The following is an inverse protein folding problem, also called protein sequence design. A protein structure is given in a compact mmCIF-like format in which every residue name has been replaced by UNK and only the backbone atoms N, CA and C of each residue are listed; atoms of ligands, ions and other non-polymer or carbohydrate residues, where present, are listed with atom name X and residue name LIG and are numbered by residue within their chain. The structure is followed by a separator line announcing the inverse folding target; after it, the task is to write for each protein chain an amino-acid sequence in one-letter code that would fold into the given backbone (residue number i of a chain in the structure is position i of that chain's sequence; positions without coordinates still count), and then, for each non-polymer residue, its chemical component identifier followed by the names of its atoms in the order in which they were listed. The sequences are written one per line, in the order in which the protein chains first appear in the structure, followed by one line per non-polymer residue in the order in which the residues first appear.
data_IF_525507139653
#
_entry.id   IF_525507139653
#
_cell.length_a   1.000
_cell.length_b   1.000
_cell.length_c   1.000
_cell.angle_alpha   90.00
_cell.angle_beta   90.00
_cell.angle_gamma   90.00
#
_symmetry.space_group_name_H-M   'P 1'
#
loop_
_entity.id
_entity.type
_entity.pdbx_description
1 polymer ?
#
# COMPACT_ATOMS: atom_id res chain seq x y z
N UNK A 1 -6.06 -7.31 16.62
CA UNK A 1 -5.00 -8.29 15.82
C UNK A 1 -4.98 -7.22 14.20
N UNK A 2 -4.93 -5.55 14.49
CA UNK A 2 -6.05 -4.98 13.82
C UNK A 2 -4.52 -3.81 13.28
N UNK A 3 -4.67 -3.87 11.81
CA UNK A 3 -3.73 -2.33 11.26
C UNK A 3 -1.83 -3.55 11.02
N UNK A 4 -2.31 -4.87 11.09
CA UNK A 4 -0.86 -5.34 11.10
C UNK A 4 -0.88 -5.70 9.16
N UNK A 5 -1.22 -5.83 8.19
CA UNK A 5 -1.15 -5.42 6.84
C UNK A 5 -0.97 -4.01 6.12
N UNK A 6 -1.54 -3.12 7.30
CA UNK A 6 -1.39 -1.54 6.98
C UNK A 6 0.41 -1.42 7.74
N UNK A 7 0.73 -1.97 8.66
CA UNK A 7 1.94 -1.89 9.20
C UNK A 7 2.92 -2.42 8.16
N UNK A 8 2.50 -3.43 7.47
CA UNK A 8 3.32 -4.33 6.06
C UNK A 8 3.93 -3.38 5.30
N UNK A 9 2.23 -2.58 4.62
CA UNK A 9 2.54 -2.09 3.85
C UNK A 9 3.13 -0.99 3.53
N UNK A 10 3.09 -0.34 4.95
CA UNK A 10 4.43 0.68 5.16
C UNK A 10 5.90 0.38 5.42
N UNK A 11 6.08 -0.67 5.87
CA UNK A 11 7.24 -1.17 5.86
C UNK A 11 8.49 -1.49 4.46
N UNK A 12 7.29 -2.09 3.45
CA UNK A 12 7.72 -1.75 1.99
C UNK A 12 7.99 -1.04 1.67
N UNK A 13 7.81 0.67 2.04
CA UNK A 13 8.13 2.19 1.79
C UNK A 13 9.91 2.58 1.88
N UNK A 14 9.83 1.27 2.63
CA UNK A 14 11.53 2.27 3.44
C UNK A 14 12.82 1.78 2.30
N UNK A 15 13.25 2.88 2.62
CA UNK A 15 14.69 2.78 1.33
C UNK A 15 15.49 1.66 1.32
N UNK A 16 15.26 0.75 2.18
CA UNK A 16 15.94 -0.84 1.25
C UNK A 16 15.27 -1.57 0.78
N UNK A 17 13.72 -1.68 0.79
CA UNK A 17 12.75 -1.83 -0.29
C UNK A 17 12.06 -1.72 -1.57
N UNK A 18 11.12 -0.84 -1.57
CA UNK A 18 10.46 -0.71 -2.86
C UNK A 18 10.81 1.39 -2.64
N UNK A 19 11.79 1.59 -1.67
CA UNK A 19 12.06 3.35 -1.75
C UNK A 19 11.33 4.15 -2.06
N UNK A 20 10.21 4.19 -1.36
CA UNK A 20 8.81 5.12 -2.21
C UNK A 20 8.97 6.56 -1.39
N UNK A 21 9.03 6.80 -2.67
CA UNK A 21 9.27 8.80 -2.51
C UNK A 21 8.55 9.55 -3.41
N UNK A 22 8.23 10.50 -2.57
CA UNK A 22 6.78 10.62 -3.16
C UNK A 22 7.33 12.57 -3.46
N UNK A 23 7.94 13.01 -5.10
CA UNK A 23 8.45 14.30 -4.46
C UNK A 23 7.19 15.02 -4.61
N UNK A 24 7.75 15.89 -5.60
CA UNK A 24 6.77 17.70 -5.44
C UNK A 24 5.42 17.92 -5.39
N UNK A 25 5.56 16.30 -6.37
CA UNK A 25 3.72 16.10 -6.22
C UNK A 25 2.52 16.47 -5.40
N UNK A 26 3.32 15.67 -4.22
CA UNK A 26 2.40 15.22 -2.85
C UNK A 26 2.98 16.41 -2.27
N UNK A 27 4.31 16.75 -1.93
CA UNK A 27 4.63 17.43 -1.00
C UNK A 27 4.48 17.58 0.28
N UNK A 28 4.02 18.49 1.21
CA UNK A 28 3.90 18.31 3.13
C UNK A 28 2.66 17.21 2.77
N UNK A 29 2.00 16.58 1.86
CA UNK A 29 0.88 15.48 2.09
C UNK A 29 1.97 13.92 1.19
N UNK A 30 2.62 14.09 1.13
CA UNK A 30 3.35 12.56 0.97
C UNK A 30 3.13 11.97 2.25
N UNK A 31 3.25 12.38 3.77
CA UNK A 31 3.06 11.19 4.50
C UNK A 31 1.36 10.74 4.25
N UNK A 32 0.56 11.67 4.06
CA UNK A 32 -0.70 11.45 3.66
C UNK A 32 -1.51 10.17 2.60
N UNK A 33 -0.13 10.58 1.58
CA UNK A 33 -0.30 10.20 0.35
C UNK A 33 0.37 8.11 0.92
N UNK A 34 1.19 7.91 1.31
CA UNK A 34 1.55 7.14 2.05
C UNK A 34 0.99 6.33 3.02
N UNK A 35 -0.20 6.99 3.84
CA UNK A 35 -1.41 5.79 4.18
C UNK A 35 -2.13 5.54 3.39
N UNK A 36 -2.41 5.89 2.08
CA UNK A 36 -3.58 5.85 1.16
C UNK A 36 -2.69 4.12 0.60
N UNK A 37 -1.63 4.42 0.21
CA UNK A 37 -0.57 3.19 -0.07
C UNK A 37 -0.46 1.99 0.70
N UNK A 38 -0.44 2.61 1.66
CA UNK A 38 -1.13 1.40 3.14
C UNK A 38 -2.43 0.85 2.90
N UNK A 39 -2.92 1.65 3.14
CA UNK A 39 -4.66 1.16 3.18
C UNK A 39 -4.61 0.57 2.29
N UNK A 40 -4.47 0.67 1.05
CA UNK A 40 -4.93 0.14 -0.38
C UNK A 40 -4.25 -1.43 -0.48
N UNK A 41 -2.49 -1.83 0.31
CA UNK A 41 -2.08 -2.92 0.90
C UNK A 41 -3.16 -3.50 1.23
N UNK A 42 -3.19 -2.84 2.46
CA UNK A 42 -3.73 -3.87 3.35
C UNK A 42 -5.46 -4.14 2.94
N UNK A 43 -5.91 -3.06 2.30
CA UNK A 43 -7.71 -3.87 2.13
C UNK A 43 -7.62 -4.99 0.69
N UNK A 44 -6.27 -5.31 -0.34
CA UNK A 44 -5.73 -6.21 -1.16
C UNK A 44 -5.48 -7.37 -0.03
N UNK A 45 -5.05 -7.20 0.39
CA UNK A 45 -4.75 -8.27 1.54
C UNK A 45 -5.91 -9.35 2.18
N UNK A 46 -6.35 -8.22 3.04
CA UNK A 46 -7.51 -8.88 3.86
C UNK A 46 -8.47 -9.30 2.82
N UNK A 47 -8.80 -8.69 1.52
CA UNK A 47 -9.37 -9.71 0.39
C UNK A 47 -9.23 -10.98 -0.11
N UNK A 48 -7.83 -10.91 0.04
CA UNK A 48 -6.66 -12.33 -0.27
C UNK A 48 -7.02 -13.01 0.50
N UNK A 49 -6.28 -12.95 1.79
CA UNK A 49 -6.09 -13.94 2.99
C UNK A 49 -7.03 -13.91 3.83
N UNK A 50 -8.17 -13.10 3.83
CA UNK A 50 -9.31 -13.51 4.90
C UNK A 50 -9.69 -13.08 6.22
N UNK A 51 -8.68 -12.20 6.58
CA UNK A 51 -8.78 -11.61 8.01
C UNK A 51 -9.79 -10.37 7.68
N UNK A 52 -10.61 -9.92 8.52
CA UNK A 52 -11.33 -8.82 8.56
C UNK A 52 -10.80 -7.46 8.42
N UNK A 53 -10.92 -6.41 7.48
CA UNK A 53 -10.36 -5.22 6.80
C UNK A 53 -11.09 -4.48 8.07
N UNK A 54 -10.37 -5.03 9.13
CA UNK A 54 -10.88 -3.49 10.16
C UNK A 54 -9.94 -2.51 10.19
N UNK A 55 -10.46 -0.82 10.23
CA UNK A 55 -10.15 0.10 10.21
C UNK A 55 -10.62 0.62 11.62
N UNK A 56 -8.94 0.78 12.28
CA UNK A 56 -8.65 1.49 13.32
C UNK A 56 -9.29 2.51 13.60
N UNK A 57 -9.72 2.88 15.24
CA UNK A 57 -10.15 4.23 15.59
C UNK A 57 -10.12 5.38 15.03
N UNK A 58 -8.51 5.71 14.75
CA UNK A 58 -8.34 7.00 14.31
C UNK A 58 -8.46 7.63 12.68
N UNK A 59 -9.65 6.89 12.34
CA UNK A 59 -10.11 7.18 10.92
C UNK A 59 -10.47 8.30 10.25
N UNK A 60 -10.91 9.21 11.23
CA UNK A 60 -11.64 10.05 10.64
C UNK A 60 -10.34 11.20 10.46
N UNK A 61 -8.88 11.69 10.80
CA UNK A 61 -7.85 12.28 10.67
C UNK A 61 -7.36 11.78 9.04
N UNK A 62 -7.10 10.38 8.90
CA UNK A 62 -6.29 9.83 7.77
C UNK A 62 -7.18 10.37 6.54
N UNK A 63 -8.59 10.21 6.70
CA UNK A 63 -9.84 10.38 5.41
C UNK A 63 -9.85 11.30 5.25
N UNK A 64 -9.91 12.81 6.41
CA UNK A 64 -9.41 14.10 6.00
C UNK A 64 -8.43 14.48 5.17
N UNK A 65 -6.86 14.03 4.79
CA UNK A 65 -6.19 14.39 4.18
C UNK A 65 -5.90 13.53 3.16
N UNK A 66 -6.89 12.53 3.02
CA UNK A 66 -7.22 11.54 1.90
C UNK A 66 -8.10 12.41 0.64
N UNK A 67 -8.93 13.22 1.54
CA UNK A 67 -9.69 14.13 0.26
C UNK A 67 -8.99 15.14 -0.42
N UNK A 68 -8.39 15.70 1.06
CA UNK A 68 -7.45 17.09 0.47
C UNK A 68 -6.61 16.75 -1.03
N UNK A 69 -6.01 15.52 -0.64
CA UNK A 69 -5.60 14.70 -2.17
C UNK A 69 -6.14 14.63 -3.17
N UNK A 70 -6.99 13.91 -3.15
CA UNK A 70 -7.79 13.33 -4.03
C UNK A 70 -8.95 14.44 -4.74
N UNK A 71 -9.19 15.09 -3.95
CA UNK A 71 -9.65 16.92 -4.54
C UNK A 71 -8.82 17.39 -5.62
N UNK A 72 -7.58 17.70 -4.96
CA UNK A 72 -6.61 18.36 -5.58
C UNK A 72 -5.88 17.88 -6.95
N UNK A 73 -6.16 16.40 -7.10
CA UNK A 73 -5.86 15.60 -8.51
C UNK A 73 -6.68 14.36 -8.27
N UNK A 74 -7.65 14.41 -9.22
CA UNK A 74 -8.10 13.18 -9.53
C UNK A 74 -7.33 11.55 -10.00
N UNK A 75 -6.07 11.57 -10.32
CA UNK A 75 -5.49 10.77 -10.84
C UNK A 75 -4.61 10.14 -9.26
N UNK A 76 -4.98 11.00 -8.27
CA UNK A 76 -3.88 10.24 -7.27
C UNK A 76 -4.54 8.80 -6.36
N UNK A 77 -5.49 8.47 -6.81
CA UNK A 77 -5.91 6.92 -6.60
C UNK A 77 -5.55 5.87 -7.47
N UNK A 78 -5.35 6.55 -8.57
CA UNK A 78 -4.50 5.32 -9.61
C UNK A 78 -3.33 5.52 -9.30
N UNK A 79 -2.45 6.39 -8.87
CA UNK A 79 -1.25 6.35 -8.56
C UNK A 79 -0.92 5.55 -7.02
N UNK A 80 -1.86 6.22 -6.22
CA UNK A 80 -1.63 5.31 -4.93
C UNK A 80 -1.80 3.71 -5.03
N UNK A 81 -2.78 3.48 -5.98
CA UNK A 81 -3.38 1.94 -6.41
C UNK A 81 -1.86 1.35 -6.87
N UNK A 82 -1.32 1.59 -7.94
CA UNK A 82 -0.19 1.11 -8.76
C UNK A 82 0.88 1.17 -7.32
N UNK A 83 0.93 1.97 -6.31
CA UNK A 83 1.95 2.18 -5.46
C UNK A 83 1.42 1.06 -4.52
N UNK A 84 0.67 0.70 -4.01
CA UNK A 84 -0.33 -0.55 -3.47
C UNK A 84 0.15 -1.52 -4.37
N UNK A 85 -0.32 -1.87 -5.35
CA UNK A 85 0.33 -3.24 -5.84
C UNK A 85 1.68 -3.77 -6.37
N UNK A 86 2.87 -2.71 -6.56
CA UNK A 86 4.32 -2.83 -5.84
C UNK A 86 4.67 -3.50 -4.39
N UNK A 87 3.63 -2.90 -3.50
CA UNK A 87 3.71 -3.42 -2.10
C UNK A 87 3.21 -4.46 -2.11
N UNK A 88 2.23 -4.94 -2.46
CA UNK A 88 1.19 -6.51 -2.56
C UNK A 88 2.52 -7.44 -3.00
N UNK A 89 2.86 -7.08 -4.41
CA UNK A 89 3.77 -7.90 -4.93
C UNK A 89 5.55 -8.33 -4.31
N UNK A 90 5.50 -7.48 -3.44
CA UNK A 90 6.76 -7.18 -2.46
C UNK A 90 6.38 -8.43 -1.49
N UNK A 91 5.48 -7.92 -0.95
CA UNK A 91 5.40 -8.95 0.25
C UNK A 91 4.85 -10.28 0.04
N UNK A 92 4.76 -10.79 -1.18
CA UNK A 92 4.15 -12.02 -2.06
C UNK A 92 5.31 -13.15 -1.99
N UNK A 93 6.96 -11.96 -2.50
CA UNK A 93 7.75 -12.75 -2.68
C UNK A 93 8.58 -13.54 -1.55
N UNK A 94 7.57 -13.49 0.04
CA UNK A 94 7.81 -13.91 1.29
C UNK A 94 6.92 -14.69 1.63
N UNK A 95 5.97 -15.08 0.66
CA UNK A 95 5.09 -15.99 1.15
C UNK A 95 5.04 -16.87 1.02
N UNK A 96 5.32 -18.37 1.71
CA UNK A 96 5.68 -20.02 1.32
C UNK A 96 4.69 -20.39 0.88
N UNK A 97 3.01 -20.07 1.03
CA UNK A 97 1.97 -20.92 -0.33
C UNK A 97 2.26 -20.42 -1.51
N UNK A 98 2.60 -19.35 -2.13
CA UNK A 98 3.26 -18.63 -3.09
C UNK A 98 4.15 -19.50 -3.99
N UNK A 99 5.10 -19.87 -2.94
CA UNK A 99 6.84 -20.62 -3.62
C UNK A 99 6.35 -21.61 -4.48
N UNK A 100 5.30 -21.84 -4.75
CA UNK A 100 5.32 -23.31 -5.64
C UNK A 100 4.08 -23.05 -7.24
N UNK A 101 3.81 -21.76 -7.08
CA UNK A 101 2.92 -21.90 -8.40
C UNK A 101 2.46 -20.16 -9.01
N UNK A 102 3.96 -18.93 -8.81
CA UNK A 102 4.16 -18.10 -9.62
C UNK A 102 4.69 -18.48 -11.06
N UNK A 103 4.55 -18.14 -12.42
CA UNK A 103 4.64 -18.42 -13.56
C UNK A 103 6.29 -17.42 -13.73
N UNK A 104 6.88 -18.28 -14.37
CA UNK A 104 8.47 -17.66 -14.29
C UNK A 104 8.25 -16.56 -15.00
N UNK A 105 7.35 -15.55 -15.59
CA UNK A 105 7.19 -14.37 -16.36
C UNK A 105 7.10 -12.91 -15.19
N UNK A 106 7.03 -13.71 -14.05
CA UNK A 106 6.88 -12.73 -12.84
C UNK A 106 8.40 -12.81 -11.65
N UNK A 107 9.11 -13.73 -12.35
CA UNK A 107 10.50 -13.71 -11.20
C UNK A 107 11.31 -12.85 -11.75
N UNK A 108 11.01 -11.96 -13.34
CA UNK A 108 12.48 -11.15 -13.83
C UNK A 108 12.16 -9.47 -13.11
N UNK A 109 11.43 -9.37 -12.58
CA UNK A 109 11.17 -7.82 -12.17
C UNK A 109 11.20 -7.92 -10.50
N UNK A 110 11.76 -8.18 -10.18
CA UNK A 110 12.28 -8.46 -8.51
C UNK A 110 13.39 -7.81 -8.14
#
# INVERSE_FOLDING_TARGET
MDGTYHELGHATGSAKRLNRQFGKRFGDDAYAFEEIVASLCQATLCAEYGPPNELHDSHASYIHHWMKILRGDKTAILHAAAKAEQAVKWLRQFDPALGSTLPDELKEAA
#
